data_IF_532678905033
#
_entry.id   IF_532678905033
#
_cell.length_a   1.000
_cell.length_b   1.000
_cell.length_c   1.000
_cell.angle_alpha   90.00
_cell.angle_beta   90.00
_cell.angle_gamma   90.00
#
_symmetry.space_group_name_H-M   'P 1'
#
loop_
_entity.id
_entity.type
_entity.pdbx_description
1 polymer ?
#
# COMPACT_ATOMS: atom_id res chain seq x y z
N UNK A 1 -0.87 2.40 -11.72
CA UNK A 1 -2.19 4.18 -11.61
C UNK A 1 -3.33 4.03 -12.26
N UNK A 2 -3.08 3.25 -13.50
CA UNK A 2 -4.90 3.30 -14.48
C UNK A 2 -5.85 2.67 -13.91
N UNK A 3 -5.40 1.61 -13.57
CA UNK A 3 -6.54 0.74 -12.92
C UNK A 3 -6.78 1.17 -11.54
N UNK A 4 -5.99 1.98 -10.44
CA UNK A 4 -6.41 2.84 -9.29
C UNK A 4 -7.32 3.85 -9.66
N UNK A 5 -7.59 4.86 -10.69
CA UNK A 5 -8.15 5.62 -10.71
C UNK A 5 -9.83 5.35 -11.50
N UNK A 6 -10.09 4.28 -12.17
CA UNK A 6 -10.93 3.18 -12.53
C UNK A 6 -11.93 2.81 -10.91
N UNK A 7 -11.08 2.00 -10.06
CA UNK A 7 -11.52 1.93 -8.50
C UNK A 7 -12.16 3.10 -8.05
N UNK A 8 -11.01 4.12 -7.94
CA UNK A 8 -11.37 5.20 -7.06
C UNK A 8 -12.90 6.25 -8.00
N UNK A 9 -13.63 6.16 -8.92
CA UNK A 9 -14.42 6.60 -9.68
C UNK A 9 -15.61 5.89 -9.95
N UNK A 10 -14.97 3.95 -9.18
CA UNK A 10 -16.51 3.32 -9.41
C UNK A 10 -17.49 3.72 -8.02
N UNK A 11 -16.54 3.97 -7.15
CA UNK A 11 -17.04 4.03 -5.98
C UNK A 11 -18.31 4.97 -5.98
N UNK A 12 -17.87 6.33 -6.91
CA UNK A 12 -19.16 7.70 -7.26
C UNK A 12 -20.52 7.02 -8.57
N UNK A 13 -19.70 5.90 -9.40
CA UNK A 13 -20.08 5.78 -10.68
C UNK A 13 -21.62 4.46 -10.45
N UNK A 14 -20.86 3.61 -9.81
CA UNK A 14 -21.75 2.19 -9.40
C UNK A 14 -22.15 2.02 -8.08
N UNK A 15 -22.11 3.02 -7.34
CA UNK A 15 -22.37 2.88 -5.85
C UNK A 15 -22.61 3.85 -5.18
N UNK A 16 -23.77 4.60 -5.63
CA UNK A 16 -24.26 5.91 -5.44
C UNK A 16 -24.63 6.22 -4.28
N UNK A 17 -25.49 5.05 -3.38
CA UNK A 17 -26.17 4.96 -2.48
C UNK A 17 -25.73 4.19 -1.30
N UNK A 18 -24.34 3.85 -1.48
CA UNK A 18 -23.52 3.82 -0.76
C UNK A 18 -22.58 4.36 -0.42
N UNK A 19 -21.85 5.60 -1.45
CA UNK A 19 -21.41 6.69 -1.58
C UNK A 19 -22.28 7.91 -0.42
N UNK A 20 -23.58 7.73 -0.45
CA UNK A 20 -24.36 9.29 0.25
C UNK A 20 -24.01 8.16 1.78
N UNK A 21 -24.23 6.85 1.97
CA UNK A 21 -24.78 6.12 3.17
C UNK A 21 -23.58 6.45 3.82
N UNK A 22 -22.38 6.25 3.23
CA UNK A 22 -21.12 6.17 4.31
C UNK A 22 -20.03 7.26 3.96
N UNK A 23 -20.14 7.73 3.47
CA UNK A 23 -18.92 8.82 2.52
C UNK A 23 -18.33 9.75 3.25
N UNK A 24 -18.88 9.85 4.93
CA UNK A 24 -18.59 11.06 6.07
C UNK A 24 -17.68 10.45 6.51
N UNK A 25 -17.49 9.17 6.67
CA UNK A 25 -16.47 7.69 7.15
C UNK A 25 -15.79 7.46 6.45
N UNK A 26 -16.00 6.32 5.06
CA UNK A 26 -15.29 5.90 3.95
C UNK A 26 -13.89 7.42 3.07
N UNK A 27 -15.09 8.15 2.91
CA UNK A 27 -14.25 9.34 2.29
C UNK A 27 -13.19 9.91 2.61
N UNK A 28 -13.32 10.15 4.12
CA UNK A 28 -11.64 10.83 4.89
C UNK A 28 -10.45 9.80 4.59
N UNK A 29 -10.62 9.05 4.54
CA UNK A 29 -9.44 7.91 4.10
C UNK A 29 -9.19 7.69 3.18
N UNK A 30 -9.98 8.06 2.03
CA UNK A 30 -9.37 7.86 0.68
C UNK A 30 -8.81 9.21 0.06
N UNK A 31 -9.62 10.58 0.78
CA UNK A 31 -9.19 11.41 0.66
C UNK A 31 -7.28 12.20 1.26
N UNK A 32 -7.38 11.57 2.70
CA UNK A 32 -6.05 11.82 2.86
C UNK A 32 -5.20 10.71 2.21
N UNK A 33 -5.56 9.29 1.35
CA UNK A 33 -4.38 8.54 0.85
C UNK A 33 -4.14 9.44 -0.28
N UNK A 34 -5.03 9.93 -1.16
CA UNK A 34 -5.11 10.74 -2.54
C UNK A 34 -3.72 11.96 -2.22
N UNK A 35 -3.98 12.59 -1.27
CA UNK A 35 -3.65 13.95 -0.68
C UNK A 35 -1.74 13.58 -0.08
N UNK A 36 -1.74 12.41 1.07
CA UNK A 36 -0.60 12.08 1.44
C UNK A 36 0.20 10.95 0.94
N UNK A 37 -0.11 10.23 0.15
CA UNK A 37 0.41 8.77 0.03
C UNK A 37 0.56 8.92 -1.72
N UNK A 38 -0.80 9.06 -2.31
CA UNK A 38 -0.06 9.11 -4.37
C UNK A 38 0.92 10.34 -3.84
N UNK A 39 0.40 11.21 -3.68
CA UNK A 39 1.09 12.71 -3.79
C UNK A 39 2.96 12.72 -3.84
N UNK A 40 3.27 11.88 -2.52
CA UNK A 40 4.22 11.63 -2.07
C UNK A 40 5.06 10.54 -3.52
N UNK A 41 4.55 9.63 -3.21
CA UNK A 41 4.73 8.66 -4.45
C UNK A 41 4.82 9.01 -5.85
N UNK A 42 4.02 9.45 -6.20
CA UNK A 42 4.06 10.04 -7.92
C UNK A 42 4.96 10.80 -7.83
N UNK A 43 5.03 11.99 -7.04
CA UNK A 43 6.37 13.43 -7.13
C UNK A 43 7.64 12.22 -7.22
N UNK A 44 8.22 11.52 -6.01
CA UNK A 44 9.17 10.29 -5.97
C UNK A 44 9.66 9.82 -6.83
N UNK A 45 8.70 9.12 -7.60
CA UNK A 45 9.08 8.27 -8.34
C UNK A 45 9.42 8.69 -9.59
N UNK A 46 8.71 10.19 -9.84
CA UNK A 46 9.68 11.02 -11.18
C UNK A 46 10.51 11.11 -10.65
N UNK A 47 11.22 11.37 -9.30
CA UNK A 47 12.66 11.33 -9.44
C UNK A 47 13.35 10.93 -9.08
N UNK A 48 13.43 9.58 -8.90
CA UNK A 48 13.86 7.68 -8.96
C UNK A 48 14.34 7.65 -10.29
N UNK A 49 13.46 7.76 -11.28
CA UNK A 49 13.66 7.52 -12.40
C UNK A 49 14.72 8.79 -13.17
N UNK A 50 14.60 10.30 -13.11
CA UNK A 50 15.04 11.42 -13.40
C UNK A 50 16.67 11.87 -12.71
N UNK A 51 16.46 11.39 -11.52
CA UNK A 51 17.39 12.35 -10.77
C UNK A 51 18.86 11.23 -10.94
N UNK A 52 19.18 10.08 -11.68
CA UNK A 52 20.28 9.75 -11.04
C UNK A 52 21.29 10.50 -11.53
N UNK A 53 21.48 11.36 -12.67
CA UNK A 53 22.52 12.35 -12.87
C UNK A 53 22.32 13.49 -11.97
N UNK A 54 21.37 13.93 -11.14
CA UNK A 54 20.59 15.42 -10.85
C UNK A 54 21.14 15.17 -9.32
N UNK A 55 20.71 14.08 -8.87
CA UNK A 55 20.61 13.81 -7.31
C UNK A 55 22.31 13.32 -6.88
N UNK A 56 22.81 13.77 -5.35
CA UNK A 56 23.47 13.31 -5.22
C UNK A 56 23.30 11.83 -4.79
N UNK A 57 24.00 10.68 -4.31
CA UNK A 57 23.71 8.74 -4.07
C UNK A 57 22.59 8.87 -3.20
N UNK A 58 23.10 10.17 -1.76
CA UNK A 58 22.22 9.87 -0.42
C UNK A 58 21.02 10.13 -0.70
N UNK A 59 20.71 11.84 -1.64
CA UNK A 59 19.73 12.18 -2.35
C UNK A 59 18.40 11.16 -2.95
N UNK A 60 19.61 10.52 -3.78
CA UNK A 60 18.76 9.77 -4.65
C UNK A 60 18.40 8.43 -4.00
N UNK A 61 18.85 7.72 -2.37
CA UNK A 61 18.45 6.82 -2.01
C UNK A 61 16.94 7.78 -1.08
N UNK A 62 17.30 8.84 -0.58
CA UNK A 62 16.13 9.16 0.14
C UNK A 62 15.13 9.18 -1.28
N UNK A 63 15.01 9.61 -2.16
CA UNK A 63 13.54 9.58 -3.18
C UNK A 63 13.20 8.05 -3.06
N UNK A 64 14.56 7.09 -3.33
CA UNK A 64 13.82 6.04 -3.21
C UNK A 64 12.85 5.39 -2.12
N UNK A 65 13.62 5.65 -0.67
CA UNK A 65 12.73 5.41 0.60
C UNK A 65 11.34 5.95 0.43
N UNK A 66 11.22 7.48 0.10
CA UNK A 66 9.79 7.66 0.46
C UNK A 66 8.88 7.26 -0.52
N UNK A 67 9.59 7.38 -1.61
CA UNK A 67 8.39 6.13 -2.60
C UNK A 67 8.17 4.63 -2.36
N UNK A 68 9.02 4.09 -1.29
CA UNK A 68 8.55 3.06 -0.47
C UNK A 68 7.60 3.24 0.69
N UNK A 69 7.95 4.39 1.07
CA UNK A 69 7.07 4.79 2.18
C UNK A 69 5.57 5.50 1.90
N UNK A 70 5.87 5.95 0.61
CA UNK A 70 4.26 6.23 0.18
C UNK A 70 3.21 5.26 0.23
N UNK A 71 4.18 4.18 -0.75
CA UNK A 71 3.27 2.82 -1.07
C UNK A 71 3.16 1.94 0.44
N UNK A 72 3.46 2.05 1.17
CA UNK A 72 3.19 1.49 2.30
C UNK A 72 2.12 2.37 3.10
N UNK A 73 2.15 3.62 3.14
CA UNK A 73 0.93 4.81 3.42
C UNK A 73 -0.13 4.41 2.67
N UNK A 74 -0.10 4.63 1.35
CA UNK A 74 -1.51 4.02 0.34
C UNK A 74 -1.77 3.16 1.03
N UNK A 75 -1.33 1.81 0.95
CA UNK A 75 -1.74 0.70 1.80
C UNK A 75 -2.23 0.62 3.22
N UNK A 76 -1.87 1.50 3.90
CA UNK A 76 -2.73 1.44 5.26
C UNK A 76 -3.77 2.59 5.21
N UNK A 77 -4.43 3.56 4.48
CA UNK A 77 -5.27 4.35 4.19
C UNK A 77 -6.19 3.40 3.84
N UNK A 78 -5.78 2.81 2.81
CA UNK A 78 -7.06 1.93 1.91
C UNK A 78 -7.64 1.06 2.87
N UNK A 79 -6.55 0.44 3.81
CA UNK A 79 -6.90 -0.94 4.55
C UNK A 79 -7.59 -0.48 5.62
N UNK A 80 -7.56 0.68 5.94
CA UNK A 80 -8.27 1.18 7.18
C UNK A 80 -9.65 1.16 6.58
N UNK A 81 -9.70 1.96 5.45
CA UNK A 81 -11.37 2.40 4.62
C UNK A 81 -12.05 0.47 4.57
N UNK A 82 -11.40 -0.42 3.91
CA UNK A 82 -11.69 -1.60 3.90
C UNK A 82 -11.93 -2.40 5.31
N UNK A 83 -11.08 -2.26 6.73
CA UNK A 83 -11.63 -2.53 7.68
C UNK A 83 -12.40 -2.17 8.43
N UNK A 84 -12.45 -1.18 8.16
CA UNK A 84 -13.94 -0.20 8.86
C UNK A 84 -15.19 -0.86 8.12
N UNK A 85 -15.47 -1.12 7.10
CA UNK A 85 -16.34 -1.48 5.87
C UNK A 85 -16.59 -3.10 6.67
N UNK A 86 -15.63 -3.92 7.08
CA UNK A 86 -15.84 -5.23 7.81
C UNK A 86 -16.05 -4.94 9.55
N UNK A 87 -15.79 -4.31 10.23
CA UNK A 87 -16.00 -3.59 11.73
C UNK A 87 -16.27 -2.10 11.69
N UNK A 88 -17.52 -1.81 11.23
CA UNK A 88 -17.87 -0.46 11.21
C UNK A 88 -17.67 0.28 12.65
N UNK A 89 -16.29 0.60 13.17
CA UNK A 89 -15.96 1.36 14.34
C UNK A 89 -16.07 3.03 14.20
N UNK A 90 -16.31 3.65 15.54
CA UNK A 90 -15.89 5.09 15.40
C UNK A 90 -17.00 5.76 14.41
N UNK A 91 -18.22 5.09 14.86
CA UNK A 91 -19.31 5.61 13.37
C UNK A 91 -20.83 4.92 14.37
N UNK A 92 -22.12 6.15 13.89
CA UNK A 92 -23.11 6.33 14.48
C UNK A 92 -23.94 6.46 13.04
N UNK A 93 -25.52 5.90 13.59
CA UNK A 93 -26.32 6.61 12.27
C UNK A 93 -27.16 7.47 13.02
N UNK A 94 -27.23 8.54 11.89
CA UNK A 94 -28.05 9.95 11.87
C UNK A 94 -29.66 9.37 11.23
N UNK A 95 -30.45 9.66 11.95
CA UNK A 95 -31.59 9.72 11.38
C UNK A 95 -32.43 11.00 10.68
N UNK A 96 -31.44 11.74 10.86
CA UNK A 96 -32.14 13.17 10.30
C UNK A 96 -31.10 12.93 8.78
N UNK A 97 -30.04 12.97 8.69
CA UNK A 97 -29.42 13.14 7.11
C UNK A 97 -29.21 11.68 6.88
N UNK A 98 -29.81 10.33 7.08
CA UNK A 98 -29.91 8.58 6.53
C UNK A 98 -29.18 8.54 6.26
N UNK A 99 -28.21 9.07 6.85
CA UNK A 99 -26.44 8.24 6.51
C UNK A 99 -25.69 8.21 7.96
N UNK A 100 -24.61 7.32 7.97
CA UNK A 100 -23.69 6.70 8.85
C UNK A 100 -22.43 8.10 9.25
N UNK A 101 -22.89 8.43 10.43
CA UNK A 101 -21.36 9.63 10.43
C UNK A 101 -20.52 9.16 11.67
N UNK A 102 -18.78 10.08 11.09
CA UNK A 102 -17.64 9.69 12.06
C UNK A 102 -18.33 10.27 13.39
N UNK A 103 -18.22 9.42 14.46
CA UNK A 103 -18.09 9.83 15.90
C UNK A 103 -16.27 9.94 16.30
N UNK A 104 -15.47 8.88 15.95
CA UNK A 104 -14.28 9.14 16.22
C UNK A 104 -13.63 8.65 15.19
N UNK A 105 -12.69 9.67 14.92
CA UNK A 105 -11.58 9.06 13.59
C UNK A 105 -10.85 8.30 13.98
N UNK A 106 -9.99 8.41 15.12
CA UNK A 106 -9.22 7.60 15.78
C UNK A 106 -9.59 6.19 16.41
N UNK A 107 -10.54 5.62 16.40
CA UNK A 107 -11.00 4.32 16.65
C UNK A 107 -11.16 3.46 15.00
N UNK A 108 -11.61 4.62 13.97
CA UNK A 108 -11.71 4.07 12.73
C UNK A 108 -10.18 3.98 12.18
N UNK A 109 -8.70 4.63 12.57
CA UNK A 109 -7.10 4.30 12.40
C UNK A 109 -6.98 3.41 12.80
N UNK A 110 -7.12 3.11 14.66
CA UNK A 110 -6.83 2.04 15.18
C UNK A 110 -7.52 0.90 15.26
N UNK A 111 -8.66 0.67 14.55
CA UNK A 111 -9.37 -0.90 13.89
C UNK A 111 -8.27 -1.68 13.72
N UNK A 112 -8.80 -2.71 14.62
CA UNK A 112 -7.85 -4.08 14.90
C UNK A 112 -8.20 -4.49 13.77
N UNK A 113 -9.17 -4.81 12.99
CA UNK A 113 -9.65 -5.38 11.65
C UNK A 113 -8.75 -4.93 10.49
N UNK A 114 -8.77 -3.53 10.76
CA UNK A 114 -7.60 -2.55 9.63
C UNK A 114 -6.17 -2.86 9.61
N UNK A 115 -5.52 -2.74 11.26
CA UNK A 115 -4.19 -2.69 11.45
C UNK A 115 -3.85 -4.42 11.10
N UNK A 116 -4.47 -6.03 11.76
CA UNK A 116 -4.47 -7.11 11.44
C UNK A 116 -4.20 -7.03 10.06
N UNK A 117 -5.30 -6.52 8.92
CA UNK A 117 -5.19 -6.71 6.85
C UNK A 117 -4.03 -6.16 6.66
N UNK A 118 -3.49 -4.68 7.29
CA UNK A 118 -2.33 -3.79 6.86
C UNK A 118 -1.38 -4.62 7.03
N UNK A 119 -1.04 -5.21 8.08
CA UNK A 119 0.15 -6.02 8.11
C UNK A 119 -0.31 -7.50 7.28
N UNK A 120 -1.45 -7.90 7.37
CA UNK A 120 -1.67 -9.10 6.41
C UNK A 120 -0.78 -8.75 4.65
N UNK A 121 -1.56 -7.84 4.37
CA UNK A 121 -1.38 -7.40 3.04
C UNK A 121 0.06 -6.96 2.24
N UNK A 122 0.50 -6.32 3.46
CA UNK A 122 1.58 -5.34 3.59
C UNK A 122 2.74 -6.84 3.84
N UNK A 123 2.62 -8.06 4.04
CA UNK A 123 3.43 -9.36 4.31
C UNK A 123 3.33 -9.97 2.84
N UNK A 124 2.37 -10.04 2.48
CA UNK A 124 2.16 -10.65 1.20
C UNK A 124 2.15 -9.80 0.20
N UNK A 125 2.82 -8.59 -0.23
CA UNK A 125 3.15 -7.83 -1.45
C UNK A 125 4.58 -7.53 -1.10
N UNK A 126 5.22 -7.65 0.10
CA UNK A 126 6.70 -7.98 0.07
C UNK A 126 7.13 -8.82 -0.08
N UNK A 127 6.24 -10.10 0.38
CA UNK A 127 6.58 -11.47 -0.33
C UNK A 127 6.41 -11.80 -1.81
N UNK A 128 5.91 -11.45 -2.60
CA UNK A 128 5.59 -11.45 -3.79
C UNK A 128 6.48 -10.52 -4.57
N UNK A 129 7.06 -9.29 -4.19
CA UNK A 129 7.88 -8.49 -4.55
C UNK A 129 9.31 -9.49 -5.10
N UNK A 130 9.74 -10.05 -3.46
CA UNK A 130 11.46 -10.91 -3.22
C UNK A 130 10.81 -12.10 -4.22
N UNK A 131 9.51 -12.61 -4.12
CA UNK A 131 9.26 -13.94 -4.61
C UNK A 131 9.78 -13.45 -6.55
N UNK A 132 9.12 -12.59 -6.82
CA UNK A 132 9.48 -11.98 -8.42
C UNK A 132 10.35 -12.57 -8.62
N UNK A 133 11.77 -11.21 -8.07
CA UNK A 133 13.00 -10.83 -8.01
C UNK A 133 13.80 -12.17 -8.24
N UNK A 134 13.45 -13.22 -6.72
CA UNK A 134 13.85 -14.48 -7.14
C UNK A 134 14.21 -15.34 -8.09
N UNK A 135 12.62 -15.54 -8.77
CA UNK A 135 12.45 -16.07 -9.63
C UNK A 135 13.29 -16.23 -11.20
N UNK A 136 13.19 -14.21 -11.37
CA UNK A 136 13.72 -13.97 -12.69
C UNK A 136 15.06 -14.13 -12.38
N UNK A 137 15.50 -14.38 -11.58
CA UNK A 137 17.27 -14.40 -10.87
C UNK A 137 17.63 -15.75 -11.45
N UNK A 138 16.87 -16.43 -11.18
CA UNK A 138 16.92 -18.08 -11.05
C UNK A 138 16.72 -18.68 -12.64
N UNK A 139 16.02 -17.60 -13.32
CA UNK A 139 15.57 -17.98 -15.01
C UNK A 139 17.23 -17.56 -14.87
N UNK A 140 17.90 -16.81 -14.79
CA UNK A 140 19.05 -16.57 -15.45
C UNK A 140 20.29 -16.96 -15.18
N UNK A 141 20.29 -17.63 -14.01
CA UNK A 141 21.09 -18.55 -13.53
C UNK A 141 21.14 -20.08 -14.14
N UNK A 142 20.25 -20.52 -14.68
CA UNK A 142 20.00 -21.19 -15.25
C UNK A 142 19.99 -20.89 -17.12
N UNK A 143 19.98 -20.46 -17.19
CA UNK A 143 20.66 -19.70 -18.82
C UNK A 143 21.99 -19.14 -19.00
N UNK A 144 22.66 -19.78 -17.89
CA UNK A 144 23.95 -18.85 -17.81
C UNK A 144 24.14 -17.27 -18.17
N UNK A 145 23.03 -16.57 -17.91
CA UNK A 145 23.18 -15.12 -18.32
C UNK A 145 23.56 -14.26 -17.23
N UNK A 146 24.67 -13.25 -16.94
CA UNK A 146 24.76 -12.25 -16.69
C UNK A 146 24.86 -12.80 -14.91
N UNK A 147 25.68 -14.11 -15.05
CA UNK A 147 25.78 -14.58 -13.53
C UNK A 147 26.20 -13.79 -12.78
N UNK A 148 27.05 -12.87 -12.22
CA UNK A 148 27.41 -12.13 -10.93
C UNK A 148 26.05 -11.08 -11.05
N UNK A 149 25.42 -10.57 -11.51
CA UNK A 149 23.86 -9.73 -11.37
C UNK A 149 23.45 -10.90 -10.60
N UNK A 150 22.86 -11.61 -11.43
CA UNK A 150 21.58 -12.35 -11.17
C UNK A 150 22.43 -13.42 -9.67
N UNK A 151 23.32 -13.82 -9.68
CA UNK A 151 23.93 -14.47 -8.35
C UNK A 151 23.22 -13.04 -7.03
N UNK A 152 23.93 -11.70 -6.93
CA UNK A 152 23.88 -10.58 -6.14
C UNK A 152 22.33 -10.41 -5.76
N UNK A 153 21.56 -10.14 -7.51
CA UNK A 153 19.91 -10.41 -6.92
C UNK A 153 19.52 -11.61 -6.51
N UNK A 154 19.61 -12.52 -6.22
CA UNK A 154 19.32 -14.01 -5.94
C UNK A 154 19.58 -13.87 -4.49
N UNK A 155 20.85 -13.60 -3.57
CA UNK A 155 20.90 -13.65 -2.69
C UNK A 155 19.92 -12.69 -2.01
N UNK A 156 20.07 -11.35 -2.15
CA UNK A 156 19.60 -10.25 -1.57
C UNK A 156 17.92 -10.34 -1.10
N UNK A 157 17.24 -11.05 -2.59
CA UNK A 157 16.14 -11.55 -2.65
C UNK A 157 15.76 -12.51 -1.57
N UNK A 158 16.20 -13.87 -1.88
CA UNK A 158 16.21 -14.81 -0.80
C UNK A 158 16.26 -14.28 0.34
N UNK A 159 17.32 -13.53 0.97
CA UNK A 159 16.95 -12.74 2.65
C UNK A 159 16.14 -12.38 3.06
N UNK A 160 15.82 -11.23 2.51
CA UNK A 160 14.63 -10.58 2.22
C UNK A 160 13.23 -11.52 2.29
N UNK A 161 12.79 -12.16 1.21
CA UNK A 161 11.79 -13.28 1.42
C UNK A 161 11.79 -13.95 2.62
N UNK A 162 13.05 -15.20 2.90
CA UNK A 162 12.80 -15.78 3.91
C UNK A 162 12.57 -14.41 5.44
N UNK A 163 13.69 -13.58 5.68
CA UNK A 163 12.69 -12.64 6.45
C UNK A 163 11.43 -12.38 6.81
N UNK A 164 10.62 -11.87 5.51
CA UNK A 164 9.47 -11.61 5.71
C UNK A 164 8.42 -12.52 5.85
N UNK A 165 8.87 -14.03 5.41
CA UNK A 165 8.15 -14.89 5.35
C UNK A 165 8.04 -15.71 7.35
N UNK A 166 9.21 -15.53 7.92
CA UNK A 166 9.27 -15.78 9.48
C UNK A 166 8.55 -15.20 10.17
N UNK A 167 8.44 -13.56 9.34
CA UNK A 167 7.86 -12.61 10.57
C UNK A 167 6.15 -12.82 10.18
N UNK A 168 6.06 -12.96 9.32
CA UNK A 168 4.54 -13.72 8.66
C UNK A 168 3.83 -14.64 9.73
N UNK A 169 4.47 -16.01 9.61
CA UNK A 169 4.87 -17.20 9.92
C UNK A 169 4.05 -16.61 11.64
N UNK A 170 4.36 -16.19 12.28
CA UNK A 170 4.52 -15.54 13.23
C UNK A 170 3.69 -14.25 14.14
N UNK A 171 2.91 -14.05 13.05
CA UNK A 171 2.16 -12.61 12.93
C UNK A 171 0.80 -12.71 13.40
N UNK A 172 0.33 -14.27 13.18
CA UNK A 172 -1.07 -14.58 12.85
C UNK A 172 -1.71 -15.09 14.26
#
# INVERSE_FOLDING_TARGET
>A
MTTGIIMEFQFGTNWSYYSHYVGDIFGAPLAIEALLAFFLESTFVGLFFFGWDRLSKGKHLLATYCVAFGSNLSAMWILVANGWMQAPTGSEFNFETVRMEMTNFLDLWLNPVAQSKFLHTLSAGYVTGAFFVLAISSYFLLKGRDFEFAKRSFSRSCYFWIYRLYFSANSW
#
